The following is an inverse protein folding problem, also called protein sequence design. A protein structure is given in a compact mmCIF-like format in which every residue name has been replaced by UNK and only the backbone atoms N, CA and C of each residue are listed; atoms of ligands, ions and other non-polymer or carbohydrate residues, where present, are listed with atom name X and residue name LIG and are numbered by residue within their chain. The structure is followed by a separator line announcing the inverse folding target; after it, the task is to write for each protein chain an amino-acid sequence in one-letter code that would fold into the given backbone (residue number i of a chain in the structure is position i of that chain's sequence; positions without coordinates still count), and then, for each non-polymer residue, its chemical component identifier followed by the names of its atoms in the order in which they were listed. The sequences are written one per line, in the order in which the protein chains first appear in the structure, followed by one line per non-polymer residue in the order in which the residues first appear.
data_IF_359112921142
#
_entry.id   IF_359112921142
#
_cell.length_a   1.000
_cell.length_b   1.000
_cell.length_c   1.000
_cell.angle_alpha   90.00
_cell.angle_beta   90.00
_cell.angle_gamma   90.00
#
_symmetry.space_group_name_H-M   'P 1'
#
loop_
_entity.id
_entity.type
_entity.pdbx_description
1 polymer ?
#
# COMPACT_ATOMS: atom_id res chain seq x y z
N UNK A 1 29.54 7.03 10.40
CA UNK A 1 28.33 5.80 9.55
C UNK A 1 27.20 6.13 10.29
N UNK A 2 26.99 5.97 11.41
CA UNK A 2 25.58 6.22 11.65
C UNK A 2 24.40 7.53 10.79
N UNK A 3 25.01 8.45 10.40
CA UNK A 3 24.64 9.74 10.24
C UNK A 3 24.12 9.35 8.95
N UNK A 4 24.72 8.92 7.94
CA UNK A 4 24.44 8.19 6.76
C UNK A 4 23.08 7.58 6.24
N UNK A 5 23.52 6.35 7.36
CA UNK A 5 22.23 5.10 7.76
C UNK A 5 21.11 6.18 7.94
N UNK A 6 20.84 6.98 9.16
CA UNK A 6 19.89 7.81 9.32
C UNK A 6 19.12 8.44 7.84
N UNK A 7 20.10 9.50 7.79
CA UNK A 7 20.04 9.85 5.89
C UNK A 7 18.97 8.67 4.74
N UNK A 8 19.82 8.11 4.57
CA UNK A 8 19.26 6.84 4.09
C UNK A 8 17.35 6.47 4.59
N UNK A 9 17.25 5.78 5.95
CA UNK A 9 16.47 5.75 6.89
C UNK A 9 15.20 6.92 6.35
N UNK A 10 15.66 8.26 6.60
CA UNK A 10 14.54 9.55 6.09
C UNK A 10 14.20 8.92 4.84
N UNK A 11 14.95 9.04 3.85
CA UNK A 11 14.97 9.49 2.12
C UNK A 11 13.63 7.71 2.26
N UNK A 12 13.68 6.73 2.89
CA UNK A 12 13.03 5.58 2.69
C UNK A 12 11.95 6.01 3.21
N UNK A 13 11.75 6.32 4.65
CA UNK A 13 10.31 6.96 4.76
C UNK A 13 9.43 7.62 4.37
N UNK A 14 9.98 8.56 3.67
CA UNK A 14 9.44 10.09 2.56
C UNK A 14 8.96 8.94 1.32
N UNK A 15 9.89 8.01 0.83
CA UNK A 15 9.34 7.72 -0.43
C UNK A 15 8.29 6.53 -0.23
N UNK A 16 8.06 5.42 1.27
CA UNK A 16 7.20 4.79 1.54
C UNK A 16 6.07 5.48 1.92
N UNK A 17 5.96 6.87 2.41
CA UNK A 17 4.57 7.67 2.99
C UNK A 17 4.23 8.23 1.61
N UNK A 18 4.97 8.45 0.65
CA UNK A 18 4.15 9.50 -0.45
C UNK A 18 3.91 8.14 -1.21
N UNK A 19 4.26 6.92 -1.87
CA UNK A 19 4.03 6.16 -2.50
C UNK A 19 3.03 5.48 -1.89
N UNK A 20 3.17 4.48 -1.00
CA UNK A 20 2.01 3.55 -0.26
C UNK A 20 0.49 3.67 -0.48
N UNK A 21 0.21 5.10 -0.03
CA UNK A 21 -1.39 5.36 -0.50
C UNK A 21 -2.17 5.68 -1.84
N UNK A 22 -0.85 6.18 -2.86
CA UNK A 22 -1.15 6.35 -4.21
C UNK A 22 -1.25 5.01 -4.93
N UNK A 23 -1.68 5.32 -5.88
CA UNK A 23 -1.97 4.24 -6.89
C UNK A 23 -0.86 3.75 -7.63
N UNK A 24 0.45 3.92 -6.81
CA UNK A 24 1.45 3.64 -8.13
C UNK A 24 2.68 2.80 -7.19
N UNK A 25 1.87 2.04 -6.71
CA UNK A 25 3.25 1.04 -5.80
C UNK A 25 4.57 1.55 -4.76
N UNK A 26 4.34 1.22 -3.89
CA UNK A 26 5.54 1.81 -2.52
C UNK A 26 6.40 0.90 -3.14
N UNK A 27 6.29 -0.39 -2.78
CA UNK A 27 7.33 -1.45 -3.26
C UNK A 27 8.33 -1.56 -4.43
N UNK A 28 7.95 -1.20 -5.37
CA UNK A 28 8.67 -0.74 -6.67
C UNK A 28 9.50 0.27 -6.36
N UNK A 29 8.90 1.36 -5.71
CA UNK A 29 9.58 2.68 -5.61
C UNK A 29 11.00 2.41 -4.39
N UNK A 30 10.44 1.78 -3.05
CA UNK A 30 11.49 1.58 -2.01
C UNK A 30 12.52 0.15 -2.69
N UNK A 31 12.37 -0.54 -3.47
CA UNK A 31 13.49 -1.17 -4.41
C UNK A 31 14.45 -0.29 -5.18
N UNK A 32 13.84 0.51 -6.23
CA UNK A 32 14.52 1.40 -6.90
C UNK A 32 15.42 2.38 -6.36
N UNK A 33 14.88 2.92 -4.94
CA UNK A 33 15.15 3.65 -4.23
C UNK A 33 16.85 3.18 -3.02
N UNK A 34 15.93 2.27 -2.38
CA UNK A 34 16.98 1.23 -1.79
C UNK A 34 18.50 0.89 -2.29
N UNK A 35 18.05 0.29 -3.58
CA UNK A 35 19.02 -0.66 -4.34
C UNK A 35 20.16 0.94 -4.71
N UNK A 36 20.00 2.04 -5.32
CA UNK A 36 20.61 3.09 -5.44
C UNK A 36 20.94 3.81 -4.39
N UNK A 37 20.94 3.67 -3.10
CA UNK A 37 21.27 3.87 -1.33
C UNK A 37 22.04 3.08 -1.33
N UNK A 38 22.38 1.74 -1.78
CA UNK A 38 23.44 0.85 -1.13
C UNK A 38 22.51 0.13 -0.16
N UNK A 39 20.75 -0.08 0.44
CA UNK A 39 20.28 0.21 1.53
C UNK A 39 19.34 -1.49 0.70
N UNK A 40 19.72 -1.99 0.67
CA UNK A 40 19.17 -3.21 0.11
C UNK A 40 19.40 -5.21 0.32
N UNK A 41 19.53 -4.98 2.02
CA UNK A 41 20.30 -6.18 2.51
C UNK A 41 18.88 -6.72 3.45
N UNK A 42 18.86 -8.26 4.09
CA UNK A 42 17.92 -8.70 5.26
C UNK A 42 17.26 -7.71 5.90
N UNK A 43 18.23 -6.76 6.60
CA UNK A 43 18.32 -5.65 7.47
C UNK A 43 16.62 -4.55 7.23
N UNK A 44 17.30 -4.33 5.55
CA UNK A 44 16.33 -3.29 4.91
C UNK A 44 14.89 -3.61 4.88
N UNK A 45 15.14 -4.95 4.39
CA UNK A 45 13.78 -5.53 4.09
C UNK A 45 12.46 -5.39 5.11
N UNK A 46 13.05 -6.15 6.31
CA UNK A 46 12.22 -5.36 7.79
C UNK A 46 12.29 -4.16 7.96
N UNK A 47 13.12 -3.05 7.73
CA UNK A 47 13.03 -1.77 8.00
C UNK A 47 12.12 -1.21 6.95
N UNK A 48 11.64 -1.39 5.54
CA UNK A 48 10.97 -1.15 4.71
C UNK A 48 9.08 -1.60 5.53
N UNK A 49 9.29 -2.94 6.35
CA UNK A 49 7.59 -2.85 6.28
C UNK A 49 7.44 -2.02 7.79
N UNK A 50 8.79 -1.83 8.54
CA UNK A 50 8.69 -0.93 9.85
C UNK A 50 7.87 0.25 9.40
N UNK A 51 8.80 0.78 8.97
CA UNK A 51 8.39 2.32 8.05
C UNK A 51 6.73 2.13 7.46
N UNK A 52 6.39 0.92 6.61
CA UNK A 52 5.57 0.92 6.38
C UNK A 52 4.06 0.61 7.61
N UNK A 53 4.06 0.48 8.57
CA UNK A 53 3.67 0.47 9.93
C UNK A 53 3.72 2.22 10.10
N UNK A 54 4.59 2.74 10.16
CA UNK A 54 5.15 3.74 10.49
C UNK A 54 3.72 4.99 9.57
N UNK A 55 3.82 4.51 8.26
CA UNK A 55 2.85 4.99 7.35
C UNK A 55 0.92 5.15 7.48
N UNK A 56 1.01 3.65 8.13
CA UNK A 56 -0.37 3.47 8.66
C UNK A 56 -0.97 4.03 9.61
N UNK A 57 -0.20 4.88 10.90
CA UNK A 57 -0.42 5.63 12.02
C UNK A 57 -0.89 6.91 11.47
N UNK A 58 -0.22 7.52 9.91
CA UNK A 58 -0.99 8.43 9.28
C UNK A 58 -2.83 8.57 9.29
N UNK A 59 -2.92 7.24 8.69
CA UNK A 59 -4.51 6.98 8.46
C UNK A 59 -5.34 7.04 9.72
N UNK A 60 -4.70 6.38 11.09
CA UNK A 60 -5.18 6.26 12.31
C UNK A 60 -5.27 7.69 12.42
N UNK A 61 -4.12 8.60 12.45
CA UNK A 61 -4.56 9.48 13.40
C UNK A 61 -5.35 10.91 12.27
N UNK A 62 -5.28 10.66 10.66
CA UNK A 62 -6.21 11.46 10.21
C UNK A 62 -8.04 11.21 10.46
N UNK A 63 -8.53 9.40 10.47
CA UNK A 63 -9.31 9.67 10.71
C UNK A 63 -9.81 8.71 12.87
N UNK A 64 -8.89 9.42 13.20
CA UNK A 64 -9.00 9.31 14.83
C UNK A 64 -10.21 9.24 15.32
N UNK A 65 -11.18 9.72 15.14
CA UNK A 65 -12.82 10.39 15.61
C UNK A 65 -13.44 9.06 14.89
N UNK A 66 -13.40 9.00 13.43
CA UNK A 66 -13.89 7.43 13.28
C UNK A 66 -13.60 6.60 13.84
N UNK A 67 -12.10 6.08 14.14
CA UNK A 67 -11.29 4.85 14.75
C UNK A 67 -12.10 5.04 16.10
N UNK A 68 -12.22 6.04 16.76
CA UNK A 68 -12.52 6.00 18.16
C UNK A 68 -14.15 5.96 18.49
N UNK A 69 -14.95 6.52 17.91
CA UNK A 69 -16.32 5.73 17.51
C UNK A 69 -16.89 4.35 17.16
N UNK A 70 -15.99 3.81 16.16
CA UNK A 70 -16.43 2.74 15.77
C UNK A 70 -16.19 1.61 17.19
N UNK A 71 -14.44 1.92 17.66
CA UNK A 71 -13.99 1.09 18.79
C UNK A 71 -15.10 1.28 20.24
N UNK A 72 -15.64 2.53 20.24
CA UNK A 72 -16.59 2.86 21.41
C UNK A 72 -17.56 1.95 21.07
N UNK A 73 -18.62 1.55 20.18
CA UNK A 73 -19.96 1.38 19.50
C UNK A 73 -19.46 -0.34 19.19
N UNK A 74 -18.50 -0.90 19.27
CA UNK A 74 -18.35 -2.26 19.05
C UNK A 74 -19.10 -2.91 19.75
N UNK A 75 -19.09 -3.09 20.87
CA UNK A 75 -20.34 -3.99 21.68
C UNK A 75 -21.91 -3.57 21.04
N UNK A 76 -22.46 -2.26 20.87
CA UNK A 76 -23.42 -2.28 20.63
C UNK A 76 -23.96 -1.52 19.68
N UNK A 77 -23.05 -1.16 18.96
CA UNK A 77 -23.56 -0.37 17.45
C UNK A 77 -23.42 -1.13 16.42
N UNK A 78 -24.49 -1.68 15.71
CA UNK A 78 -24.25 -2.27 14.51
C UNK A 78 -23.50 -1.53 13.39
N UNK A 79 -23.12 -0.27 12.90
CA UNK A 79 -22.95 0.41 12.03
C UNK A 79 -21.34 0.09 12.40
N UNK A 80 -20.62 0.19 13.75
CA UNK A 80 -19.63 0.02 13.45
C UNK A 80 -19.44 -1.47 13.80
N UNK A 81 -19.92 -2.29 13.63
CA UNK A 81 -20.24 -4.02 13.64
C UNK A 81 -19.43 -4.08 12.32
N UNK A 82 -20.97 -3.76 11.65
CA UNK A 82 -20.66 -3.57 10.02
C UNK A 82 -19.90 -3.16 9.38
N UNK A 83 -18.62 -1.92 10.01
CA UNK A 83 -17.55 -1.70 9.43
C UNK A 83 -16.40 -2.57 9.32
N UNK A 84 -16.74 -2.78 10.54
CA UNK A 84 -15.08 -3.93 11.07
C UNK A 84 -15.41 -5.34 10.65
N UNK A 85 -16.54 -5.69 10.74
CA UNK A 85 -16.84 -6.52 9.40
C UNK A 85 -16.48 -6.82 8.31
N UNK A 86 -16.56 -5.46 7.69
CA UNK A 86 -16.61 -5.49 5.82
C UNK A 86 -15.11 -5.06 5.82
N UNK A 87 -13.88 -4.54 6.58
CA UNK A 87 -12.49 -4.31 6.60
C UNK A 87 -12.19 -5.82 6.97
N UNK A 88 -12.47 -6.74 8.00
CA UNK A 88 -12.08 -8.01 7.72
C UNK A 88 -12.47 -9.37 6.77
N UNK A 89 -13.99 -9.34 6.18
CA UNK A 89 -14.51 -9.64 4.98
C UNK A 89 -13.35 -9.45 3.64
N UNK A 90 -12.96 -7.92 3.69
CA UNK A 90 -11.84 -7.53 2.64
C UNK A 90 -10.53 -8.04 2.55
N UNK A 91 -9.99 -7.86 4.06
CA UNK A 91 -8.83 -8.55 4.65
C UNK A 91 -8.64 -9.96 4.09
N UNK A 92 -9.37 -10.98 4.49
CA UNK A 92 -9.54 -12.46 3.99
C UNK A 92 -9.08 -12.44 2.62
N UNK A 93 -9.35 -12.40 1.50
CA UNK A 93 -9.07 -13.07 0.29
C UNK A 93 -7.31 -12.98 0.42
N UNK A 94 -6.90 -11.68 0.52
CA UNK A 94 -5.18 -11.25 0.55
C UNK A 94 -4.42 -11.99 1.59
N UNK A 95 -5.18 -12.17 2.63
CA UNK A 95 -4.42 -12.98 3.86
C UNK A 95 -4.44 -14.50 3.21
N UNK A 96 -5.76 -14.86 3.02
CA UNK A 96 -5.54 -16.39 2.61
C UNK A 96 -4.35 -17.14 1.33
N UNK A 97 -4.33 -15.94 0.43
CA UNK A 97 -3.83 -16.36 -0.86
C UNK A 97 -2.67 -15.57 -0.45
N UNK A 98 -1.99 -15.47 0.64
CA UNK A 98 -0.22 -14.24 0.68
C UNK A 98 -0.35 -15.64 2.05
N UNK A 99 -0.83 -16.25 2.97
CA UNK A 99 -0.31 -17.42 3.86
C UNK A 99 0.06 -19.13 2.74
N UNK A 100 -1.12 -18.89 1.92
CA UNK A 100 -0.96 -20.29 0.86
C UNK A 100 -0.07 -20.25 -0.27
N UNK A 101 0.09 -18.92 -0.49
CA UNK A 101 1.05 -18.81 -2.04
C UNK A 101 2.36 -18.00 -1.99
N UNK A 102 2.43 -17.39 -0.52
CA UNK A 102 3.57 -16.50 -0.44
C UNK A 102 5.04 -16.62 -0.98
N UNK A 103 5.20 -17.47 -0.43
CA UNK A 103 6.45 -18.66 -1.07
C UNK A 103 7.04 -18.22 -2.74
N UNK A 104 5.71 -18.86 -3.41
CA UNK A 104 5.90 -19.10 -4.79
C UNK A 104 5.59 -17.64 -5.12
N UNK A 105 5.16 -17.01 -4.66
CA UNK A 105 4.98 -15.10 -5.04
C UNK A 105 6.33 -14.45 -4.95
N UNK A 106 6.76 -15.04 -3.75
CA UNK A 106 8.55 -14.23 -3.36
C UNK A 106 9.49 -14.85 -4.76
N UNK A 107 9.35 -16.38 -4.83
CA UNK A 107 10.22 -16.83 -5.56
C UNK A 107 10.19 -16.69 -7.55
N UNK A 108 8.71 -16.32 -8.02
CA UNK A 108 8.38 -16.03 -8.93
C UNK A 108 7.95 -14.58 -10.09
N UNK A 109 7.44 -13.83 -8.94
CA UNK A 109 7.36 -12.62 -9.08
C UNK A 109 8.29 -11.32 -8.79
N UNK A 110 8.67 -11.57 -7.66
CA UNK A 110 9.68 -10.52 -7.77
C UNK A 110 10.64 -10.70 -8.18
N UNK A 111 10.71 -10.08 -9.34
CA UNK A 111 11.78 -10.08 -10.25
C UNK A 111 10.94 -8.76 -11.43
N UNK A 112 12.40 -7.76 -11.99
CA UNK A 112 12.43 -6.48 -12.60
C UNK A 112 11.21 -7.12 -14.02
N UNK A 113 10.80 -7.87 -14.44
CA UNK A 113 9.96 -8.23 -15.76
C UNK A 113 8.43 -8.52 -14.96
N UNK A 114 8.16 -9.72 -13.93
CA UNK A 114 6.95 -9.39 -13.65
C UNK A 114 6.70 -7.54 -12.63
N UNK A 115 7.67 -6.98 -12.09
CA UNK A 115 6.96 -5.83 -11.66
C UNK A 115 6.81 -4.75 -12.61
N UNK A 116 7.86 -4.77 -13.35
CA UNK A 116 7.34 -3.75 -14.86
C UNK A 116 5.99 -3.77 -14.99
N UNK A 117 5.73 -5.10 -15.51
CA UNK A 117 4.22 -5.64 -15.80
C UNK A 117 3.47 -5.20 -15.55
N UNK A 118 3.44 -5.39 -13.78
CA UNK A 118 2.73 -5.19 -13.04
C UNK A 118 2.58 -3.77 -13.10
N UNK A 119 3.24 -2.67 -12.78
CA UNK A 119 3.38 -1.26 -13.38
C UNK A 119 2.14 -0.47 -14.65
N UNK A 120 2.64 -1.70 -15.32
CA UNK A 120 2.34 -1.12 -17.14
C UNK A 120 0.69 -1.81 -17.20
N UNK A 121 0.79 -2.75 -16.96
CA UNK A 121 -0.75 -3.57 -17.29
C UNK A 121 -1.97 -2.76 -15.94
N UNK A 122 -1.38 -2.55 -14.99
CA UNK A 122 -2.32 -1.92 -13.67
C UNK A 122 -2.11 -0.02 -14.20
N UNK A 123 -1.47 0.26 -14.51
CA UNK A 123 -1.67 1.74 -15.68
C UNK A 123 -2.99 1.73 -16.83
N UNK A 124 -2.67 0.66 -17.52
CA UNK A 124 -3.68 0.43 -18.07
C UNK A 124 -5.12 0.05 -18.18
N UNK A 125 -5.32 -0.51 -17.11
CA UNK A 125 -6.63 -0.81 -16.31
C UNK A 125 -6.87 0.28 -15.61
N UNK A 126 -6.34 1.51 -15.21
CA UNK A 126 -6.37 2.80 -14.69
C UNK A 126 -7.12 3.59 -15.62
N UNK A 127 -6.44 3.58 -16.90
CA UNK A 127 -7.34 4.53 -18.11
C UNK A 127 -8.12 3.83 -18.70
N UNK A 128 -7.92 2.21 -18.81
CA UNK A 128 -9.40 2.17 -18.70
C UNK A 128 -11.04 1.87 -17.99
N UNK A 129 -10.70 2.13 -16.86
CA UNK A 129 -11.65 2.15 -15.42
C UNK A 129 -12.11 3.89 -16.03
N UNK A 130 -10.97 4.71 -16.02
CA UNK A 130 -11.61 6.03 -15.94
C UNK A 130 -12.00 6.49 -17.19
N UNK A 131 -11.55 6.16 -18.14
CA UNK A 131 -12.55 6.12 -19.42
C UNK A 131 -13.67 5.42 -19.40
N UNK A 132 -14.54 4.71 -18.55
CA UNK A 132 -16.01 4.47 -18.54
C UNK A 132 -17.15 5.16 -18.05
N UNK A 133 -18.05 5.60 -18.81
CA UNK A 133 -19.14 5.91 -17.90
C UNK A 133 -19.14 5.43 -16.75
N UNK A 134 -19.51 5.76 -15.51
CA UNK A 134 -19.87 4.70 -14.41
C UNK A 134 -20.84 5.67 -13.53
N UNK A 135 -21.59 5.06 -13.07
CA UNK A 135 -22.97 5.79 -12.13
C UNK A 135 -21.90 4.89 -10.82
N UNK A 136 -22.18 5.49 -9.96
CA UNK A 136 -21.50 5.24 -8.41
C UNK A 136 -22.44 4.78 -8.01
N UNK A 137 -23.25 3.65 -7.34
CA UNK A 137 -23.74 3.20 -6.82
C UNK A 137 -23.59 3.59 -4.98
N UNK A 138 -22.80 3.35 -4.87
CA UNK A 138 -22.51 3.24 -2.96
C UNK A 138 -21.51 4.83 -2.73
N UNK A 139 -21.87 5.71 -2.42
CA UNK A 139 -21.64 7.55 -2.13
C UNK A 139 -20.65 7.23 -0.78
N UNK A 140 -20.77 6.11 0.49
CA UNK A 140 -20.28 6.29 1.31
C UNK A 140 -19.74 4.74 2.13
N UNK A 141 -18.68 4.58 2.95
CA UNK A 141 -18.08 3.29 3.47
C UNK A 141 -19.23 2.94 4.22
N UNK A 142 -20.04 3.72 4.64
CA UNK A 142 -21.08 3.26 5.69
C UNK A 142 -22.66 2.34 4.60
N UNK A 143 -22.24 2.74 3.53
CA UNK A 143 -23.53 1.75 2.34
C UNK A 143 -22.49 0.73 2.28
N UNK A 144 -21.90 0.39 2.11
CA UNK A 144 -20.92 -0.79 1.83
C UNK A 144 -21.74 -1.95 2.53
N UNK A 145 -21.67 -3.08 1.99
CA UNK A 145 -22.39 -4.83 2.36
C UNK A 145 -20.87 -5.02 2.37
N UNK A 146 -21.03 -6.25 3.41
CA UNK A 146 -20.37 -7.62 3.21
C UNK A 146 -19.79 -7.90 1.53
N UNK A 147 -20.50 -7.90 0.91
CA UNK A 147 -20.75 -8.69 -0.74
C UNK A 147 -19.78 -7.64 -1.12
N UNK A 148 -19.72 -5.99 -1.05
CA UNK A 148 -19.42 -5.29 -2.15
C UNK A 148 -17.92 -5.51 -1.45
N UNK A 149 -17.60 -5.30 0.19
CA UNK A 149 -16.44 -5.10 1.02
C UNK A 149 -15.60 -6.56 0.47
N UNK A 150 -16.09 -7.89 0.26
CA UNK A 150 -15.63 -8.99 -0.40
C UNK A 150 -14.76 -8.84 -1.80
N UNK A 151 -15.83 -8.07 -2.69
CA UNK A 151 -15.10 -8.17 -4.13
C UNK A 151 -13.82 -6.78 -3.97
N UNK A 152 -13.85 -5.99 -3.31
CA UNK A 152 -12.62 -5.52 -2.41
C UNK A 152 -11.44 -6.08 -2.41
N UNK A 153 -11.80 -6.63 -1.72
CA UNK A 153 -11.03 -8.13 -1.09
C UNK A 153 -10.39 -9.06 -1.84
N UNK A 154 -11.05 -9.17 -3.38
CA UNK A 154 -10.37 -10.10 -4.10
C UNK A 154 -9.82 -9.09 -5.45
N UNK A 155 -10.36 -8.05 -5.28
CA UNK A 155 -9.42 -6.82 -5.85
C UNK A 155 -7.91 -6.81 -4.85
N UNK A 156 -8.01 -6.44 -3.70
CA UNK A 156 -6.79 -6.60 -2.73
C UNK A 156 -5.84 -7.90 -3.25
N UNK A 157 -6.17 -8.93 -3.83
CA UNK A 157 -5.52 -9.77 -3.96
C UNK A 157 -4.57 -9.88 -4.93
N UNK A 158 -4.89 -8.85 -5.71
CA UNK A 158 -3.79 -8.57 -6.78
C UNK A 158 -2.79 -7.99 -6.29
N UNK A 159 -2.95 -7.34 -5.40
CA UNK A 159 -1.50 -6.90 -4.70
C UNK A 159 -0.73 -7.72 -4.50
N UNK A 160 -0.99 -8.90 -3.80
CA UNK A 160 0.07 -9.60 -3.65
C UNK A 160 0.95 -10.26 -4.53
N UNK A 161 0.69 -9.30 -6.41
CA UNK A 161 1.66 -9.69 -7.61
C UNK A 161 2.77 -8.07 -7.43
N UNK A 162 3.90 -8.32 -7.07
CA UNK A 162 4.63 -7.04 -6.55
C UNK A 162 4.70 -5.82 -7.43
N UNK A 163 4.81 -4.67 -7.61
CA UNK A 163 4.03 -3.40 -8.68
C UNK A 163 3.23 -3.64 -9.04
N UNK A 164 1.99 -4.24 -8.71
CA UNK A 164 0.21 -4.30 -8.64
C UNK A 164 -0.07 -2.85 -7.96
N UNK A 165 0.09 -2.63 -6.42
CA UNK A 165 -0.04 -1.24 -6.05
C UNK A 165 -1.63 -2.22 -5.05
N UNK A 166 -1.23 -2.34 -3.54
CA UNK A 166 -2.58 -2.84 -3.27
C UNK A 166 -3.45 -1.21 -3.30
N UNK A 167 -2.76 0.03 -2.90
CA UNK A 167 -3.90 1.00 -2.70
C UNK A 167 -4.72 1.10 -4.11
N UNK A 168 -3.76 0.87 -5.54
CA UNK A 168 -4.13 1.02 -7.10
C UNK A 168 -5.07 -0.78 -7.07
N UNK A 169 -4.98 -1.49 -6.41
CA UNK A 169 -5.97 -2.59 -6.78
C UNK A 169 -7.20 -2.56 -6.03
N UNK A 170 -7.16 -1.94 -5.03
CA UNK A 170 -8.61 -1.89 -3.66
C UNK A 170 -9.28 -0.56 -4.19
N UNK A 171 -8.79 0.45 -4.97
CA UNK A 171 -9.35 1.68 -5.42
C UNK A 171 -9.62 1.71 -6.70
N UNK A 172 -9.24 0.99 -7.80
CA UNK A 172 -10.07 0.91 -9.02
C UNK A 172 -10.92 -0.04 -9.23
N UNK A 173 -10.53 -1.64 -8.35
CA UNK A 173 -11.53 -2.57 -8.02
C UNK A 173 -12.49 -2.14 -7.32
N UNK A 174 -12.84 -1.17 -6.28
CA UNK A 174 -13.85 -0.47 -5.96
C UNK A 174 -15.07 0.35 -6.46
N UNK A 175 -13.62 1.35 -7.56
CA UNK A 175 -14.68 2.04 -8.33
C UNK A 175 -15.33 1.01 -9.94
N UNK A 176 -14.78 -0.08 -10.27
CA UNK A 176 -15.18 -1.19 -11.03
C UNK A 176 -16.74 -1.56 -10.37
N UNK A 177 -16.51 -2.15 -9.39
CA UNK A 177 -17.43 -2.65 -8.15
C UNK A 177 -19.00 -1.66 -7.72
N UNK A 178 -18.83 -0.44 -7.98
CA UNK A 178 -19.80 0.35 -8.22
C UNK A 178 -19.35 1.50 -6.95
N UNK A 179 -18.21 1.52 -6.71
CA UNK A 179 -17.89 2.43 -5.26
C UNK A 179 -17.59 3.58 -6.45
N UNK A 180 -17.76 4.97 -5.51
CA UNK A 180 -17.43 6.54 -5.61
C UNK A 180 -15.94 6.19 -5.79
N UNK A 181 -15.25 7.04 -6.42
CA UNK A 181 -13.74 7.77 -6.28
C UNK A 181 -13.29 8.01 -5.01
N UNK A 182 -14.14 8.32 -4.47
CA UNK A 182 -13.91 9.02 -2.86
C UNK A 182 -14.14 7.22 -2.02
N UNK A 183 -15.00 7.01 -2.07
CA UNK A 183 -15.22 6.00 -1.09
C UNK A 183 -14.10 5.07 -1.02
N UNK A 184 -14.19 4.78 -2.62
CA UNK A 184 -12.90 3.45 -2.52
C UNK A 184 -11.80 3.88 -2.36
N UNK A 185 -11.22 5.04 -2.32
CA UNK A 185 -10.52 5.83 -1.49
C UNK A 185 -10.38 5.60 -0.13
N UNK A 186 -10.80 5.93 0.29
CA UNK A 186 -11.36 6.04 1.76
C UNK A 186 -11.45 4.80 2.37
N UNK A 187 -11.98 3.67 1.69
CA UNK A 187 -12.01 2.65 2.37
C UNK A 187 -10.61 1.67 2.02
N UNK A 188 -10.19 2.28 0.93
CA UNK A 188 -8.70 1.40 0.97
C UNK A 188 -8.04 1.65 2.06
N UNK A 189 -7.70 3.29 2.46
CA UNK A 189 -7.59 3.50 3.16
C UNK A 189 -7.14 3.05 4.66
N UNK A 190 -8.80 2.55 5.03
CA UNK A 190 -8.84 1.89 6.58
C UNK A 190 -9.03 0.68 6.37
N UNK A 191 -9.18 -0.35 4.88
CA UNK A 191 -8.20 -2.05 4.81
C UNK A 191 -7.10 -1.50 5.20
N UNK A 192 -6.59 -1.19 5.05
CA UNK A 192 -4.70 -0.62 5.09
C UNK A 192 -4.08 -1.21 6.39
N UNK A 193 -5.26 -0.47 6.90
CA UNK A 193 -4.53 -0.77 8.49
C UNK A 193 -5.08 -1.80 8.87
N UNK A 194 -5.59 -2.82 9.12
CA UNK A 194 -5.77 -4.10 9.29
C UNK A 194 -4.45 -5.29 8.41
N UNK A 195 -4.54 -5.27 7.12
CA UNK A 195 -3.82 -5.29 6.30
C UNK A 195 -2.10 -5.09 6.64
N UNK A 196 -1.95 -4.15 6.49
CA UNK A 196 -0.21 -4.19 6.77
C UNK A 196 0.18 -4.21 8.03
N UNK A 197 -0.77 -4.20 8.60
CA UNK A 197 -0.25 -4.04 10.41
C UNK A 197 -0.23 -5.16 10.77
N UNK A 198 -1.02 -6.55 10.31
CA UNK A 198 -1.01 -7.57 10.59
C UNK A 198 0.26 -8.05 9.88
N UNK A 199 0.51 -8.02 8.63
CA UNK A 199 1.54 -8.75 7.57
C UNK A 199 2.65 -7.94 8.44
N UNK A 200 3.05 -6.37 8.88
CA UNK A 200 4.07 -5.81 9.77
C UNK A 200 4.66 -6.57 11.24
N UNK A 201 3.42 -6.63 11.61
CA UNK A 201 3.47 -7.58 12.98
C UNK A 201 4.12 -9.11 13.04
N UNK A 202 3.70 -9.68 11.99
CA UNK A 202 4.41 -11.12 11.60
C UNK A 202 5.55 -11.34 10.85
N UNK A 203 6.19 -9.79 9.99
CA UNK A 203 7.32 -10.21 9.46
C UNK A 203 8.05 -9.81 10.32
N UNK A 204 8.07 -8.68 11.16
CA UNK A 204 8.87 -8.40 12.55
C UNK A 204 8.93 -9.46 13.09
N UNK A 205 7.95 -9.79 13.93
CA UNK A 205 8.30 -11.40 14.57
C UNK A 205 9.00 -12.10 14.47
N UNK A 206 8.93 -12.83 12.56
CA UNK A 206 9.87 -13.67 12.13
C UNK A 206 11.04 -13.64 12.34
N UNK A 207 11.47 -12.17 11.82
CA UNK A 207 13.21 -11.86 11.83
C UNK A 207 13.39 -10.86 13.03
N UNK A 208 13.15 -10.80 14.01
CA UNK A 208 13.21 -9.69 15.55
C UNK A 208 14.64 -10.03 15.79
N UNK A 209 15.36 -11.45 15.44
CA UNK A 209 16.71 -11.76 16.10
C UNK A 209 17.79 -11.20 14.81
N UNK A 210 17.32 -10.56 13.88
CA UNK A 210 17.91 -9.56 13.36
C UNK A 210 18.47 -7.94 13.44
N UNK A 211 17.82 -7.56 14.60
CA UNK A 211 17.80 -6.28 15.40
C UNK A 211 18.08 -6.52 16.92
N UNK A 212 19.02 -5.17 17.00
CA UNK A 212 19.74 -4.76 17.97
C UNK A 212 19.72 -3.22 18.58
N UNK A 213 19.98 -2.81 19.69
CA UNK A 213 19.42 -1.54 20.22
C UNK A 213 20.04 -0.62 19.26
N UNK A 214 20.91 -0.70 18.50
CA UNK A 214 21.44 0.39 17.60
C UNK A 214 20.59 0.25 16.50
N UNK A 215 20.10 -0.34 15.97
CA UNK A 215 18.80 0.02 14.89
C UNK A 215 17.37 0.70 15.48
N UNK A 216 17.56 0.86 16.32
CA UNK A 216 16.69 1.88 17.20
C UNK A 216 16.18 3.11 16.48
N UNK A 217 17.27 4.07 16.37
CA UNK A 217 17.67 5.32 15.61
C UNK A 217 17.18 5.42 14.35
N UNK A 218 17.36 4.51 13.40
CA UNK A 218 17.21 4.09 12.17
C UNK A 218 15.36 3.37 11.61
N UNK A 219 15.06 3.11 12.66
CA UNK A 219 13.64 2.97 12.84
C UNK A 219 13.04 3.71 13.40
N UNK A 220 13.25 4.73 14.31
CA UNK A 220 12.29 6.07 14.42
C UNK A 220 11.99 6.68 13.10
N UNK A 221 13.54 7.26 12.93
CA UNK A 221 13.69 8.15 11.90
C UNK A 221 12.48 8.37 10.09
N UNK A 222 13.01 6.57 10.36
CA UNK A 222 12.15 6.70 8.71
C UNK A 222 10.76 6.28 9.23
N UNK A 223 10.47 5.62 10.28
CA UNK A 223 8.96 5.25 10.79
C UNK A 223 7.80 7.18 10.92
N UNK A 224 8.81 7.52 11.50
CA UNK A 224 8.77 9.24 11.53
C UNK A 224 8.41 10.19 10.50
N UNK A 225 9.60 9.71 9.49
CA UNK A 225 9.39 10.35 8.18
C UNK A 225 8.27 9.95 7.05
N UNK A 226 7.55 8.25 7.37
CA UNK A 226 6.83 7.72 6.33
C UNK A 226 5.99 8.50 7.07
N UNK A 227 5.65 8.58 8.68
CA UNK A 227 3.99 8.70 9.18
C UNK A 227 3.73 10.36 8.78
N UNK A 228 5.04 11.19 8.66
CA UNK A 228 4.66 12.46 8.25
C UNK A 228 4.33 12.92 6.44
N UNK A 229 5.34 12.28 6.05
CA UNK A 229 4.99 12.50 4.68
C UNK A 229 3.41 11.75 3.70
N UNK A 230 3.46 10.45 4.55
CA UNK A 230 1.91 9.77 4.30
C UNK A 230 0.72 10.83 4.64
N UNK A 231 0.57 11.76 5.87
CA UNK A 231 -0.12 12.39 6.79
C UNK A 231 -0.46 13.43 5.65
N UNK A 232 0.63 13.84 5.05
CA UNK A 232 0.50 15.11 4.08
C UNK A 232 -0.11 14.70 2.43
N UNK A 233 0.29 13.24 2.20
CA UNK A 233 0.19 12.58 0.98
C UNK A 233 -1.15 11.69 1.14
N UNK A 234 -1.83 11.42 2.16
CA UNK A 234 -3.44 11.33 2.57
C UNK A 234 -3.85 12.83 2.21
N UNK A 235 -3.88 13.15 2.98
CA UNK A 235 -4.99 14.95 2.92
C UNK A 235 -4.89 15.21 1.57
N UNK A 236 -3.49 15.36 0.83
CA UNK A 236 -3.60 15.75 -0.43
C UNK A 236 -4.41 14.78 -1.16
N UNK A 237 -4.03 13.75 -1.29
CA UNK A 237 -4.83 12.71 -2.38
C UNK A 237 -6.50 13.31 -2.24
N UNK A 238 -7.00 13.55 -0.91
CA UNK A 238 -8.67 13.50 -0.93
C UNK A 238 -9.22 14.10 -1.45
N UNK A 239 -8.23 15.51 -1.10
CA UNK A 239 -8.32 16.64 -1.80
C UNK A 239 -8.42 16.39 -3.51
N UNK A 240 -7.35 16.13 -3.91
CA UNK A 240 -7.02 16.00 -5.44
C UNK A 240 -8.16 15.46 -6.38
N UNK A 241 -8.29 13.94 -5.23
CA UNK A 241 -9.70 13.01 -6.01
C UNK A 241 -10.68 13.61 -6.18
N UNK A 242 -11.23 14.53 -5.35
CA UNK A 242 -12.74 15.66 -5.33
C UNK A 242 -13.02 16.23 -6.62
N UNK A 243 -11.73 16.64 -7.46
CA UNK A 243 -11.81 17.97 -8.85
C UNK A 243 -11.25 16.69 -9.84
N UNK A 244 -10.02 15.42 -9.87
CA UNK A 244 -10.03 14.92 -10.22
C UNK A 244 -9.52 13.83 -10.58
N UNK A 245 -9.13 13.16 -11.95
CA UNK A 245 -8.96 11.37 -12.19
C UNK A 245 -7.72 10.57 -11.96
N UNK A 246 -7.55 9.47 -11.67
CA UNK A 246 -6.46 9.05 -11.23
C UNK A 246 -5.42 8.46 -12.90
N UNK A 247 -5.83 9.43 -13.81
CA UNK A 247 -5.17 9.08 -15.47
C UNK A 247 -3.65 9.57 -14.97
N UNK A 248 -3.46 10.67 -14.45
CA UNK A 248 -1.84 11.00 -13.92
C UNK A 248 -1.28 9.93 -13.51
N UNK A 249 -1.77 9.37 -12.49
CA UNK A 249 -1.00 7.98 -11.78
C UNK A 249 -1.06 6.67 -12.99
N UNK A 250 -1.99 6.83 -13.62
CA UNK A 250 -1.71 5.60 -15.03
C UNK A 250 -1.04 5.53 -15.42
N UNK A 251 -0.25 6.98 -16.55
CA UNK A 251 0.77 7.39 -16.72
C UNK A 251 2.26 8.05 -16.07
N UNK A 252 1.92 7.93 -15.19
CA UNK A 252 3.06 7.66 -13.88
C UNK A 252 3.73 6.16 -14.14
N UNK A 253 2.59 5.56 -13.58
CA UNK A 253 2.91 3.29 -13.76
C UNK A 253 2.98 3.31 -14.86
N UNK A 254 3.22 3.72 -15.69
CA UNK A 254 3.35 3.08 -17.45
C UNK A 254 4.53 3.31 -17.40
N UNK A 255 5.24 4.61 -17.46
CA UNK A 255 6.77 5.45 -17.64
C UNK A 255 7.53 5.02 -16.07
N UNK A 256 6.92 5.01 -15.54
CA UNK A 256 7.62 3.77 -14.16
C UNK A 256 8.15 2.56 -14.46
N UNK A 257 7.07 1.37 -14.74
CA UNK A 257 7.52 0.15 -15.44
C UNK A 257 8.02 0.46 -16.61
N UNK A 258 8.38 1.06 -17.41
CA UNK A 258 9.42 1.46 -18.62
C UNK A 258 10.67 1.36 -17.78
N UNK A 259 10.52 2.49 -17.40
CA UNK A 259 12.23 2.90 -16.25
C UNK A 259 12.44 1.76 -15.70
N UNK A 260 11.48 0.49 -15.16
CA UNK A 260 12.27 -0.50 -14.17
C UNK A 260 12.60 -1.58 -14.82
N UNK A 261 12.15 -1.88 -16.20
CA UNK A 261 12.87 -2.67 -17.88
C UNK A 261 14.14 -2.24 -17.70
N UNK A 262 14.55 -0.60 -18.54
CA UNK A 262 15.29 0.00 -18.57
C UNK A 262 16.37 -0.16 -17.55
N UNK A 263 16.50 -0.09 -16.07
CA UNK A 263 17.46 0.31 -15.12
C UNK A 263 17.97 -1.40 -15.10
N UNK A 264 16.66 -2.24 -14.96
CA UNK A 264 16.97 -4.06 -15.25
C UNK A 264 17.75 -4.33 -16.39
N UNK A 265 17.69 -4.38 -17.26
CA UNK A 265 18.15 -4.71 -18.71
C UNK A 265 19.56 -3.67 -19.17
N UNK A 266 20.16 -2.58 -18.16
CA UNK A 266 21.02 -1.93 -18.51
C UNK A 266 22.14 -2.50 -16.93
N UNK A 267 21.34 -3.40 -15.96
CA UNK A 267 22.50 -3.66 -15.22
C UNK A 267 22.52 -2.43 -13.79
N UNK A 268 21.88 -1.23 -14.02
CA UNK A 268 21.83 -0.21 -12.84
C UNK A 268 21.23 -0.28 -11.42
N UNK A 269 20.47 -1.08 -11.43
CA UNK A 269 19.44 -1.74 -10.50
C UNK A 269 19.21 -3.02 -9.99
N UNK A 270 19.36 -3.91 -9.04
CA UNK A 270 19.06 -4.96 -8.59
C UNK A 270 17.08 -5.27 -8.31
N UNK A 271 16.35 -5.81 -9.27
CA UNK A 271 15.27 -5.53 -9.22
C UNK A 271 15.11 -7.46 -8.17
N UNK A 272 15.91 -8.13 -8.18
CA UNK A 272 15.96 -9.56 -7.33
C UNK A 272 16.18 -9.15 -5.82
N UNK A 273 15.88 -8.32 -5.37
CA UNK A 273 15.73 -8.19 -3.99
C UNK A 273 14.65 -8.34 -3.13
N UNK A 274 14.23 -9.41 -3.57
CA UNK A 274 13.33 -9.60 -3.09
C UNK A 274 13.14 -11.47 -1.75
#
# INVERSE_FOLDING_TARGET
MEFALLAKAFVLGVVEGLTEFLPISSTGHLILVGDLLGFSDEKAKVFEIVIQTGAMFAIVWEYRGRFGRVLAGLATDRAAQRFVLNLLVAFTPAAVLGLAFGKLIKTYLFHAVPVALAFIVGGFIILWVERRPRTALIQSVDEMTWKDALKVGFAQAFALIPGTSRSGATIIGGMLFGLSRRTATEFSFFLAVPTLVAAGAYDFWKNRALFDSSDVGMFVVGSVAAFVSAFLCVRWLLRYIATHDFTPFAWYRIAFGAAVLVTAYAGVVNWSAG
#
